data_IF_576403084193
#
_entry.id   IF_576403084193
#
_cell.length_a   1.000
_cell.length_b   1.000
_cell.length_c   1.000
_cell.angle_alpha   90.00
_cell.angle_beta   90.00
_cell.angle_gamma   90.00
#
_symmetry.space_group_name_H-M   'P 1'
#
loop_
_entity.id
_entity.type
_entity.pdbx_description
1 polymer ?
#
# COMPACT_ATOMS: atom_id res chain seq x y z
N UNK A 1 20.04 5.92 15.76
CA UNK A 1 18.88 6.66 16.20
C UNK A 1 17.54 6.18 16.66
N UNK A 2 17.04 6.07 17.48
CA UNK A 2 15.58 5.30 17.68
C UNK A 2 14.45 5.96 16.42
N UNK A 3 14.06 4.91 15.95
CA UNK A 3 13.04 4.81 15.15
C UNK A 3 11.50 5.41 15.93
N UNK A 4 11.05 6.71 16.09
CA UNK A 4 9.90 6.78 17.23
C UNK A 4 8.30 6.69 16.25
N UNK A 5 8.61 6.59 15.27
CA UNK A 5 7.48 6.52 13.98
C UNK A 5 7.06 5.59 12.93
N UNK A 6 6.06 5.08 12.56
CA UNK A 6 5.83 4.62 11.55
C UNK A 6 4.64 4.63 11.38
N UNK A 7 4.24 5.66 9.89
CA UNK A 7 2.64 5.75 9.45
C UNK A 7 2.03 5.68 8.76
N UNK A 8 2.86 4.51 8.33
CA UNK A 8 2.38 3.65 6.72
C UNK A 8 3.02 2.86 7.19
N UNK A 9 1.70 1.47 7.09
CA UNK A 9 1.68 0.05 7.59
C UNK A 9 0.53 -0.49 6.79
N UNK A 10 0.25 -1.85 6.69
CA UNK A 10 -0.97 -2.66 6.28
C UNK A 10 -1.08 -3.35 6.82
N UNK A 11 -2.51 -3.91 7.46
CA UNK A 11 -2.86 -5.19 8.20
C UNK A 11 -3.91 -5.93 6.80
N UNK A 12 -4.20 -7.05 7.51
CA UNK A 12 -4.64 -7.81 6.97
C UNK A 12 -6.32 -7.29 6.09
N UNK A 13 -6.89 -6.14 6.45
CA UNK A 13 -7.82 -5.34 5.74
C UNK A 13 -7.85 -5.02 4.51
N UNK A 14 -6.25 -4.66 4.32
CA UNK A 14 -5.99 -4.45 3.04
C UNK A 14 -5.62 -5.66 2.04
N UNK A 15 -5.82 -5.79 1.09
CA UNK A 15 -5.87 -6.87 0.16
C UNK A 15 -4.19 -7.47 -0.36
N UNK A 16 -2.89 -6.88 0.39
CA UNK A 16 -1.85 -7.36 0.73
C UNK A 16 -1.29 -7.45 1.52
N UNK A 17 -2.04 -7.15 3.46
CA UNK A 17 -1.23 -7.36 4.22
C UNK A 17 -1.44 -8.75 4.92
N UNK A 18 -0.87 -8.89 5.51
CA UNK A 18 -0.66 -10.04 6.27
C UNK A 18 -1.04 -10.17 8.17
N UNK A 19 -0.80 -9.42 8.40
CA UNK A 19 -0.70 -9.13 9.87
C UNK A 19 -2.38 -8.72 10.98
N UNK A 20 -2.81 -8.67 11.65
CA UNK A 20 -3.79 -8.04 12.11
C UNK A 20 -3.30 -6.77 13.27
N UNK A 21 -4.33 -5.74 13.13
CA UNK A 21 -3.54 -4.40 13.88
C UNK A 21 -2.82 -4.76 15.28
N UNK A 22 -3.31 -6.19 15.93
CA UNK A 22 -2.84 -6.13 17.31
C UNK A 22 -1.31 -6.70 17.00
N UNK A 23 -1.20 -7.65 16.15
CA UNK A 23 0.03 -7.90 15.60
C UNK A 23 1.07 -6.64 15.39
N UNK A 24 0.75 -5.92 14.08
CA UNK A 24 1.31 -5.12 14.04
C UNK A 24 1.74 -4.15 15.11
N UNK A 25 0.53 -3.63 16.11
CA UNK A 25 0.74 -2.99 17.08
C UNK A 25 1.97 -3.60 17.91
N UNK A 26 1.94 -4.72 18.49
CA UNK A 26 2.64 -5.80 19.28
C UNK A 26 4.35 -6.01 18.26
N UNK A 27 4.78 -6.12 16.95
CA UNK A 27 5.78 -5.78 16.23
C UNK A 27 6.23 -4.01 16.59
N UNK A 28 5.33 -3.06 16.42
CA UNK A 28 5.88 -1.50 16.50
C UNK A 28 6.32 -1.85 17.75
N UNK A 29 5.35 -1.83 19.14
CA UNK A 29 6.42 -2.12 20.15
C UNK A 29 7.69 -2.52 20.60
N UNK A 30 7.80 -4.06 20.02
CA UNK A 30 8.79 -4.68 19.83
C UNK A 30 10.33 -4.04 19.18
N UNK A 31 10.07 -3.07 18.36
CA UNK A 31 10.89 -2.14 17.32
C UNK A 31 10.79 -0.80 18.13
N UNK A 32 10.67 -0.46 18.91
CA UNK A 32 10.83 0.88 19.86
C UNK A 32 9.63 1.99 19.31
N UNK A 33 8.44 2.07 18.53
CA UNK A 33 7.78 2.40 17.46
C UNK A 33 6.99 3.47 19.11
N UNK A 34 7.02 4.75 18.97
CA UNK A 34 6.04 5.38 20.08
C UNK A 34 4.70 6.21 19.17
N UNK A 35 4.38 6.28 18.12
CA UNK A 35 3.76 6.99 17.02
C UNK A 35 3.51 6.17 15.89
N UNK A 36 2.45 5.64 15.82
CA UNK A 36 2.30 4.96 14.95
C UNK A 36 0.77 5.08 13.81
N UNK A 37 0.54 4.35 12.94
CA UNK A 37 -0.90 4.47 11.77
C UNK A 37 -0.64 3.02 11.12
N UNK A 38 -2.00 2.70 10.82
CA UNK A 38 -2.25 1.59 10.44
C UNK A 38 -2.87 2.46 9.21
N UNK A 39 -2.68 2.05 7.93
CA UNK A 39 -2.89 2.73 6.45
C UNK A 39 -3.38 2.34 5.25
N UNK A 40 -4.44 1.08 5.72
CA UNK A 40 -4.93 -0.05 4.74
C UNK A 40 -5.41 0.31 3.28
N UNK A 41 -4.86 0.11 2.28
CA UNK A 41 -5.65 0.33 1.19
C UNK A 41 -7.02 0.37 1.15
N UNK A 42 -7.96 1.63 1.18
CA UNK A 42 -8.97 2.00 0.52
C UNK A 42 -9.94 1.62 2.03
N UNK A 43 -9.38 1.10 3.18
CA UNK A 43 -10.43 0.61 4.12
C UNK A 43 -9.51 1.30 5.64
N UNK A 44 -10.42 1.59 6.68
CA UNK A 44 -10.43 2.41 7.81
C UNK A 44 -10.60 1.28 9.01
N UNK A 45 -11.33 0.03 8.44
CA UNK A 45 -11.32 -1.15 9.74
C UNK A 45 -10.66 -1.40 10.59
N UNK A 46 -9.24 -1.13 10.23
CA UNK A 46 -7.90 -1.50 11.22
C UNK A 46 -7.72 -0.36 12.54
N UNK A 47 -8.62 0.41 12.51
CA UNK A 47 -8.29 1.95 13.20
C UNK A 47 -9.02 1.31 14.73
N UNK A 48 -10.30 0.95 14.88
CA UNK A 48 -10.68 1.01 15.96
C UNK A 48 -9.65 -0.14 16.95
N UNK A 49 -9.50 -1.67 16.16
CA UNK A 49 -8.71 -2.98 17.22
C UNK A 49 -7.13 -1.94 17.08
N UNK A 50 -6.84 -1.44 16.06
CA UNK A 50 -5.35 -0.79 15.97
C UNK A 50 -4.95 0.12 17.31
N UNK A 51 -6.22 1.34 17.42
CA UNK A 51 -6.26 2.35 18.68
C UNK A 51 -6.56 1.46 19.77
N UNK A 52 -6.88 0.28 19.64
CA UNK A 52 -7.29 -0.37 21.21
C UNK A 52 -6.07 -0.89 22.19
N UNK A 53 -5.27 -1.33 20.79
CA UNK A 53 -4.16 -2.08 20.97
C UNK A 53 -2.97 -1.25 21.81
N UNK A 54 -3.21 -0.02 20.84
CA UNK A 54 -1.70 0.49 20.63
C UNK A 54 -1.60 1.54 21.98
N UNK A 55 -3.70 1.19 22.82
CA UNK A 55 -3.28 1.85 24.14
C UNK A 55 -3.07 1.31 24.97
N UNK A 56 -3.16 0.07 24.65
CA UNK A 56 -2.30 -1.31 25.83
C UNK A 56 -1.22 -1.06 26.19
N UNK A 57 -0.82 -1.38 24.63
CA UNK A 57 1.09 -0.85 24.44
C UNK A 57 1.87 0.30 24.93
N UNK A 58 0.79 1.52 25.22
CA UNK A 58 1.64 2.63 25.32
C UNK A 58 1.76 3.63 23.90
N UNK A 59 1.64 3.19 22.99
CA UNK A 59 1.58 3.18 22.10
C UNK A 59 0.83 4.75 21.61
N UNK A 60 1.49 5.69 20.68
CA UNK A 60 0.26 6.75 20.37
C UNK A 60 -0.46 6.27 18.98
N UNK A 61 -1.64 6.26 18.46
CA UNK A 61 -2.50 5.92 17.82
C UNK A 61 -2.92 6.78 16.83
N UNK A 62 -2.72 7.06 15.33
CA UNK A 62 -3.06 8.07 14.66
C UNK A 62 -4.60 7.49 13.87
N UNK A 63 -5.32 7.42 13.26
CA UNK A 63 -6.18 7.00 12.42
C UNK A 63 -5.59 6.74 10.76
N UNK A 64 -5.55 6.34 10.21
CA UNK A 64 -5.16 6.41 8.43
C UNK A 64 -5.77 5.78 7.80
N UNK A 65 -5.31 5.83 6.85
CA UNK A 65 -6.02 4.97 5.40
C UNK A 65 -5.21 5.49 4.03
N UNK A 66 -5.03 4.67 3.43
CA UNK A 66 -4.31 4.71 2.04
C UNK A 66 -5.42 4.84 1.01
N UNK A 67 -5.80 5.81 0.48
CA UNK A 67 -6.93 5.95 -0.77
C UNK A 67 -5.92 5.80 -2.23
N UNK A 68 -6.70 4.37 -2.96
CA UNK A 68 -5.89 4.50 -4.40
C UNK A 68 -6.98 5.49 -5.27
N UNK A 69 -6.13 6.30 -5.78
CA UNK A 69 -6.97 7.32 -6.61
C UNK A 69 -6.48 8.04 -7.71
N UNK A 70 -6.72 8.84 -9.04
CA UNK A 70 -6.04 9.12 -10.08
C UNK A 70 -6.15 10.72 -10.00
N UNK A 71 -5.00 10.97 -10.48
CA UNK A 71 -4.82 12.31 -10.87
C UNK A 71 -3.89 12.52 -12.71
N UNK A 72 -4.63 13.33 -13.57
CA UNK A 72 -4.69 13.49 -15.18
C UNK A 72 -4.45 11.90 -15.42
N UNK A 73 -4.85 10.98 -15.22
CA UNK A 73 -4.81 9.37 -15.83
C UNK A 73 -3.29 8.68 -15.02
N UNK A 74 -2.96 8.97 -14.15
CA UNK A 74 -1.77 8.14 -13.22
C UNK A 74 -2.35 8.23 -12.09
N UNK A 75 -2.43 6.78 -11.77
CA UNK A 75 -2.51 6.24 -10.54
C UNK A 75 -1.77 6.44 -9.41
N UNK A 76 -2.41 7.23 -8.31
CA UNK A 76 -1.66 7.54 -6.86
C UNK A 76 -1.91 6.94 -5.63
N UNK A 77 -1.81 7.10 -4.92
CA UNK A 77 -1.89 7.00 -3.37
C UNK A 77 -1.89 8.00 -2.75
N UNK A 78 -2.86 8.27 -1.64
CA UNK A 78 -3.61 9.29 -0.87
C UNK A 78 -3.25 9.03 0.69
N UNK A 79 -2.28 9.27 1.61
CA UNK A 79 -2.25 9.36 2.92
C UNK A 79 -3.69 9.73 3.67
N UNK A 80 -4.45 9.54 3.96
CA UNK A 80 -4.94 10.03 5.09
C UNK A 80 -4.99 9.94 6.72
N UNK A 81 -4.86 11.01 7.15
CA UNK A 81 -4.21 11.32 8.73
C UNK A 81 -5.42 12.03 9.76
N UNK A 82 -5.29 10.94 11.02
CA UNK A 82 -6.13 11.99 12.03
C UNK A 82 -7.74 12.10 11.67
N UNK A 83 -8.30 11.78 10.97
CA UNK A 83 -9.66 11.79 10.66
C UNK A 83 -10.63 11.16 11.53
N UNK A 84 -12.05 11.19 11.57
CA UNK A 84 -12.98 10.96 12.07
C UNK A 84 -13.43 9.00 11.12
N UNK A 85 -12.68 8.28 11.42
CA UNK A 85 -12.91 6.99 11.12
C UNK A 85 -14.33 6.18 11.03
N UNK A 86 -14.74 7.08 11.71
CA UNK A 86 -16.62 6.60 11.68
C UNK A 86 -17.71 6.93 10.50
N UNK A 87 -17.04 8.04 9.97
CA UNK A 87 -17.90 8.33 9.23
C UNK A 87 -17.98 7.37 7.70
N UNK A 88 -19.40 7.67 7.37
CA UNK A 88 -19.94 6.48 6.28
C UNK A 88 -19.14 6.75 4.83
N UNK A 89 -18.42 8.07 5.25
CA UNK A 89 -17.71 8.52 3.82
C UNK A 89 -16.42 7.42 2.78
N UNK A 90 -15.96 6.97 4.29
CA UNK A 90 -15.20 5.76 4.02
C UNK A 90 -15.80 4.54 3.45
N UNK A 91 -16.76 4.06 3.95
CA UNK A 91 -17.23 3.24 3.51
C UNK A 91 -17.52 3.06 2.04
N UNK A 92 -17.84 4.80 1.83
CA UNK A 92 -17.95 4.48 -0.19
C UNK A 92 -16.86 4.33 -0.60
N UNK A 93 -15.46 4.52 -0.09
CA UNK A 93 -14.26 4.18 -0.80
C UNK A 93 -14.30 2.79 -1.09
N UNK A 94 -14.53 2.43 0.71
CA UNK A 94 -14.10 0.76 0.37
C UNK A 94 -15.84 -0.22 -0.58
N UNK A 95 -16.74 0.69 -0.55
CA UNK A 95 -17.88 -0.04 -1.46
C UNK A 95 -17.35 0.20 -3.23
N UNK A 96 -16.40 1.06 -3.35
CA UNK A 96 -16.10 1.23 -4.47
C UNK A 96 -15.33 0.14 -5.15
N UNK A 97 -14.09 0.23 -4.64
CA UNK A 97 -13.03 -0.97 -4.66
C UNK A 97 -13.92 -2.07 -4.79
N UNK A 98 -13.91 -2.71 -3.84
CA UNK A 98 -15.16 -3.75 -3.46
C UNK A 98 -15.93 -4.42 -4.52
N UNK A 99 -16.81 -3.27 -5.22
CA UNK A 99 -17.82 -3.77 -6.12
C UNK A 99 -17.31 -4.11 -7.50
N UNK A 100 -16.04 -3.76 -7.86
CA UNK A 100 -14.80 -3.84 -8.85
C UNK A 100 -13.96 -5.42 -9.02
N UNK A 101 -13.55 -5.21 -7.25
CA UNK A 101 -12.45 -6.43 -7.19
C UNK A 101 -12.46 -7.62 -7.31
N UNK A 102 -14.09 -8.28 -7.62
CA UNK A 102 -14.72 -9.49 -7.52
C UNK A 102 -14.24 -9.79 -9.39
N UNK A 103 -14.53 -9.10 -10.42
CA UNK A 103 -14.25 -8.41 -11.82
C UNK A 103 -13.06 -8.40 -12.20
N UNK A 104 -12.18 -7.72 -11.47
CA UNK A 104 -10.94 -7.51 -11.77
C UNK A 104 -10.15 -8.85 -11.42
N UNK A 105 -10.11 -9.32 -10.23
CA UNK A 105 -9.42 -10.23 -9.91
C UNK A 105 -9.38 -11.86 -11.13
N UNK A 106 -11.06 -11.94 -11.52
CA UNK A 106 -11.17 -13.26 -12.40
C UNK A 106 -10.26 -12.35 -14.08
N UNK A 107 -10.03 -11.26 -14.48
CA UNK A 107 -9.91 -10.96 -15.88
C UNK A 107 -8.47 -10.85 -15.41
N UNK A 108 -7.55 -10.86 -13.98
CA UNK A 108 -6.40 -10.44 -14.05
C UNK A 108 -5.98 -12.52 -14.11
N UNK A 109 -6.89 -13.08 -13.59
CA UNK A 109 -6.30 -14.24 -13.82
C UNK A 109 -6.06 -15.21 -15.35
N UNK A 110 -7.73 -14.35 -15.97
CA UNK A 110 -7.52 -15.18 -17.69
C UNK A 110 -6.11 -14.37 -18.29
N UNK A 111 -5.79 -13.00 -17.83
CA UNK A 111 -4.31 -12.09 -18.22
C UNK A 111 -3.22 -13.28 -17.74
N UNK A 112 -2.93 -14.01 -16.67
CA UNK A 112 -1.62 -14.54 -16.32
C UNK A 112 -2.52 -16.12 -16.92
N UNK A 113 -3.27 -16.50 -17.28
CA UNK A 113 -3.46 -17.50 -17.85
C UNK A 113 -2.90 -17.71 -19.50
N UNK A 114 -2.98 -16.40 -19.65
CA UNK A 114 -2.35 -15.92 -21.27
C UNK A 114 -0.78 -16.06 -21.28
N UNK A 115 -0.71 -15.60 -19.99
CA UNK A 115 0.95 -15.69 -20.20
C UNK A 115 1.65 -17.44 -20.13
N UNK A 116 0.96 -17.94 -20.60
CA UNK A 116 1.30 -19.55 -20.37
C UNK A 116 1.04 -19.71 -18.79
N UNK A 117 0.72 -19.69 -17.84
CA UNK A 117 0.52 -20.12 -16.30
C UNK A 117 -0.45 -20.81 -16.12
N UNK A 118 -0.88 -21.98 -15.73
CA UNK A 118 -1.71 -22.74 -15.56
C UNK A 118 -2.27 -22.56 -14.22
N UNK A 119 -2.87 -21.13 -14.07
CA UNK A 119 -3.68 -21.18 -12.32
C UNK A 119 -5.29 -21.38 -12.63
N UNK A 120 -5.87 -21.56 -11.23
CA UNK A 120 -7.42 -21.74 -11.49
C UNK A 120 -8.03 -20.64 -10.48
N UNK A 121 -9.00 -21.08 -10.60
CA UNK A 121 -9.60 -20.33 -9.08
C UNK A 121 -9.84 -20.80 -7.76
N UNK A 122 -9.42 -22.31 -7.76
CA UNK A 122 -9.37 -22.96 -6.20
C UNK A 122 -8.26 -22.63 -6.30
N UNK A 123 -6.93 -22.54 -6.96
CA UNK A 123 -5.45 -21.96 -6.26
C UNK A 123 -5.54 -20.52 -5.59
N UNK A 124 -6.16 -19.79 -6.24
CA UNK A 124 -6.45 -18.62 -5.99
C UNK A 124 -7.73 -18.37 -4.30
N UNK A 125 -8.52 -19.02 -4.37
CA UNK A 125 -9.48 -19.36 -3.16
C UNK A 125 -8.64 -19.81 -1.88
N UNK A 126 -8.03 -21.24 -3.04
CA UNK A 126 -7.32 -21.76 -1.56
C UNK A 126 -6.23 -21.05 -0.69
N UNK A 127 -5.06 -19.55 -1.78
CA UNK A 127 -4.52 -19.25 -0.84
C UNK A 127 -4.68 -18.06 -0.30
N UNK A 128 -6.43 -17.18 -0.51
CA UNK A 128 -6.93 -16.63 -0.21
C UNK A 128 -7.64 -17.19 1.28
N UNK A 129 -7.94 -18.44 1.33
CA UNK A 129 -8.50 -18.99 2.61
C UNK A 129 -9.56 -18.18 3.55
N UNK A 130 -9.51 -17.77 4.55
CA UNK A 130 -10.34 -17.10 5.41
C UNK A 130 -10.39 -15.60 5.35
N UNK A 131 -8.93 -15.19 4.64
CA UNK A 131 -8.54 -13.35 4.22
C UNK A 131 -10.22 -12.54 4.41
N UNK A 132 -10.22 -11.76 5.09
CA UNK A 132 -10.98 -10.73 4.82
C UNK A 132 -11.96 -10.15 3.55
N UNK A 133 -10.76 -10.17 2.43
CA UNK A 133 -10.78 -9.47 0.83
C UNK A 133 -10.64 -11.39 0.06
N UNK A 134 -11.05 -12.47 0.57
CA UNK A 134 -11.19 -13.70 0.04
C UNK A 134 -11.36 -13.79 -1.67
N UNK A 135 -12.11 -12.85 -2.05
CA UNK A 135 -12.55 -12.57 -3.49
C UNK A 135 -11.78 -11.64 -3.80
N UNK A 136 -10.48 -11.25 -3.55
CA UNK A 136 -10.04 -10.29 -4.13
C UNK A 136 -8.52 -10.34 -4.51
N UNK A 137 -7.95 -11.19 -5.45
CA UNK A 137 -6.96 -11.54 -5.90
C UNK A 137 -6.46 -9.98 -6.38
N UNK A 138 -4.89 -10.35 -5.77
CA UNK A 138 -4.26 -9.24 -6.48
C UNK A 138 -2.80 -9.90 -6.98
N UNK A 139 -1.96 -8.94 -7.95
CA UNK A 139 -1.07 -9.28 -8.55
C UNK A 139 0.10 -10.12 -7.81
N UNK A 140 0.05 -9.80 -6.21
CA UNK A 140 1.08 -10.34 -5.48
C UNK A 140 0.75 -12.03 -5.13
N UNK A 141 -0.88 -12.18 -5.02
CA UNK A 141 -1.03 -13.31 -4.96
C UNK A 141 -0.78 -14.48 -5.98
N UNK A 142 -1.29 -13.63 -7.03
CA UNK A 142 -1.01 -14.61 -8.22
C UNK A 142 0.78 -14.84 -8.11
N UNK A 143 1.73 -13.86 -7.89
CA UNK A 143 2.96 -14.23 -7.85
C UNK A 143 3.10 -15.38 -6.87
N UNK A 144 2.64 -15.08 -5.23
CA UNK A 144 2.91 -15.84 -4.66
C UNK A 144 2.38 -18.08 -4.53
N UNK A 145 1.19 -17.60 -5.23
CA UNK A 145 0.84 -18.91 -6.41
C UNK A 145 1.65 -19.76 -7.22
N UNK A 146 2.51 -18.65 -7.90
CA UNK A 146 3.20 -18.92 -9.25
C UNK A 146 4.44 -19.48 -8.77
N UNK A 147 5.12 -18.60 -7.51
CA UNK A 147 6.30 -19.09 -7.32
C UNK A 147 6.15 -20.03 -6.00
N UNK A 148 5.16 -20.64 -5.46
CA UNK A 148 5.23 -21.85 -4.74
C UNK A 148 4.79 -22.54 -5.32
N UNK A 149 5.20 -22.87 -6.99
CA UNK A 149 4.93 -24.11 -7.63
C UNK A 149 6.15 -25.15 -7.97
N UNK A 150 6.46 -26.32 -8.11
CA UNK A 150 7.49 -26.77 -7.80
C UNK A 150 7.62 -27.33 -9.62
N UNK A 151 6.76 -27.15 -10.16
CA UNK A 151 6.45 -27.30 -11.75
C UNK A 151 7.04 -25.56 -12.70
N UNK A 152 7.28 -24.56 -11.64
CA UNK A 152 7.30 -23.30 -12.44
C UNK A 152 8.95 -23.19 -12.03
N UNK A 153 9.59 -24.07 -11.02
CA UNK A 153 11.09 -23.35 -10.44
C UNK A 153 11.99 -22.99 -10.96
N UNK A 154 11.67 -23.51 -12.17
CA UNK A 154 13.08 -23.22 -13.53
C UNK A 154 12.14 -22.17 -14.59
N UNK A 155 11.04 -21.91 -14.32
CA UNK A 155 10.44 -21.18 -15.25
C UNK A 155 11.22 -19.82 -15.89
N UNK A 156 11.41 -19.26 -16.75
CA UNK A 156 12.30 -18.50 -17.32
C UNK A 156 11.89 -16.58 -16.80
N UNK A 157 10.48 -16.94 -16.72
CA UNK A 157 9.89 -15.23 -16.14
C UNK A 157 10.07 -15.52 -14.96
N UNK A 158 10.30 -16.21 -13.82
CA UNK A 158 9.85 -16.54 -12.60
C UNK A 158 11.20 -16.52 -11.78
N UNK A 159 12.54 -16.85 -12.47
CA UNK A 159 13.58 -17.08 -12.65
C UNK A 159 13.90 -15.42 -11.47
N UNK A 160 13.96 -14.24 -12.07
CA UNK A 160 14.04 -13.23 -11.18
C UNK A 160 13.56 -13.25 -9.79
N UNK A 161 12.48 -13.44 -9.92
CA UNK A 161 11.59 -12.93 -8.38
C UNK A 161 12.77 -14.47 -7.19
N UNK A 162 12.81 -15.50 -7.63
CA UNK A 162 13.38 -16.35 -6.67
C UNK A 162 14.56 -15.46 -5.65
N UNK A 163 14.81 -16.74 -4.63
CA UNK A 163 15.89 -16.70 -3.90
C UNK A 163 17.20 -16.37 -4.93
N UNK A 164 18.60 -15.25 -4.65
CA UNK A 164 19.63 -14.90 -5.24
C UNK A 164 19.09 -14.03 -7.24
N UNK A 165 18.04 -14.01 -7.46
CA UNK A 165 17.40 -13.23 -8.76
C UNK A 165 17.62 -11.69 -8.26
N UNK A 166 17.17 -11.13 -9.60
CA UNK A 166 17.58 -9.91 -9.17
C UNK A 166 16.15 -8.87 -8.90
N UNK A 167 15.03 -9.75 -8.44
CA UNK A 167 13.54 -9.22 -8.19
C UNK A 167 13.92 -10.10 -6.87
N UNK A 168 13.94 -10.88 -6.18
CA UNK A 168 14.12 -11.67 -5.45
C UNK A 168 14.26 -10.96 -3.78
N UNK A 169 14.50 -9.78 -4.01
CA UNK A 169 14.12 -8.96 -2.58
C UNK A 169 13.08 -8.93 -2.22
N UNK A 170 11.87 -8.41 -2.80
CA UNK A 170 10.43 -8.12 -2.39
C UNK A 170 9.66 -9.14 -3.73
N UNK A 171 9.79 -10.54 -3.93
CA UNK A 171 9.13 -11.00 -4.98
C UNK A 171 7.98 -10.81 -5.56
N UNK A 172 7.21 -10.69 -4.28
CA UNK A 172 5.26 -10.49 -4.61
C UNK A 172 5.13 -9.38 -5.35
N UNK A 173 5.22 -8.43 -4.86
CA UNK A 173 5.19 -7.19 -4.91
C UNK A 173 6.13 -6.60 -6.62
N UNK A 174 7.46 -7.27 -6.57
CA UNK A 174 8.17 -7.14 -8.27
C UNK A 174 7.75 -7.59 -8.94
N UNK A 175 6.73 -8.48 -9.04
CA UNK A 175 6.06 -9.68 -9.67
C UNK A 175 5.09 -8.66 -10.27
N UNK A 176 4.32 -8.02 -9.14
CA UNK A 176 2.87 -7.14 -9.39
C UNK A 176 4.02 -6.05 -10.29
N UNK A 177 4.81 -5.45 -9.97
CA UNK A 177 4.87 -3.77 -10.83
C UNK A 177 5.23 -4.10 -11.85
N UNK A 178 5.85 -5.51 -12.55
CA UNK A 178 6.56 -6.40 -13.91
C UNK A 178 5.10 -6.23 -14.77
N UNK A 179 4.21 -6.69 -13.97
CA UNK A 179 2.98 -7.44 -15.10
C UNK A 179 1.59 -6.87 -14.54
N UNK A 180 1.35 -6.51 -13.46
CA UNK A 180 -0.21 -6.19 -12.94
C UNK A 180 -0.21 -4.75 -13.19
N UNK A 181 0.82 -3.93 -12.48
CA UNK A 181 0.44 -2.55 -12.48
C UNK A 181 -0.24 -1.64 -13.75
N UNK A 182 -0.54 -0.46 -13.30
CA UNK A 182 -0.89 -0.18 -14.84
C UNK A 182 0.67 -0.16 -16.13
N UNK A 183 -0.18 -0.60 -17.29
CA UNK A 183 0.49 0.11 -18.58
C UNK A 183 0.92 -1.58 -18.68
N UNK A 184 0.76 -2.50 -17.96
CA UNK A 184 1.58 -4.45 -18.18
C UNK A 184 0.37 -4.66 -18.82
N UNK A 185 1.31 -6.33 -18.67
CA UNK A 185 0.22 -6.82 -20.10
C UNK A 185 -1.10 -7.62 -18.73
N UNK A 186 -1.24 -7.92 -17.67
CA UNK A 186 -1.71 -8.22 -16.81
C UNK A 186 -2.88 -6.83 -15.87
N UNK A 187 -2.38 -5.85 -16.27
CA UNK A 187 -3.26 -4.78 -15.60
C UNK A 187 -4.74 -5.00 -15.65
N UNK A 188 -5.27 -4.43 -15.18
CA UNK A 188 -7.05 -4.39 -15.30
C UNK A 188 -6.95 -2.95 -14.79
N UNK A 189 -7.58 -2.24 -15.78
CA UNK A 189 -8.36 -1.45 -15.09
C UNK A 189 -9.21 -1.22 -13.89
N UNK A 190 -9.37 -0.35 -13.34
CA UNK A 190 -10.54 0.01 -11.55
C UNK A 190 -10.66 1.41 -12.01
N UNK A 191 -11.72 1.88 -11.48
CA UNK A 191 -12.27 3.07 -11.40
C UNK A 191 -11.89 3.31 -10.41
N UNK A 192 -11.29 4.20 -9.68
CA UNK A 192 -10.58 4.93 -8.84
C UNK A 192 -11.14 6.25 -8.55
N UNK A 193 -11.26 6.88 -7.57
CA UNK A 193 -11.73 8.02 -7.16
C UNK A 193 -10.54 9.08 -7.46
N UNK A 194 -10.94 10.32 -8.02
CA UNK A 194 -9.86 11.65 -8.58
C UNK A 194 -9.53 11.72 -6.76
N UNK A 195 -8.42 12.30 -7.18
CA UNK A 195 -7.34 12.94 -6.19
C UNK A 195 -7.95 13.51 -5.33
N UNK A 196 -8.76 14.28 -6.36
CA UNK A 196 -9.38 16.24 -5.09
C UNK A 196 -10.41 15.16 -4.18
N UNK A 197 -11.41 14.27 -4.82
CA UNK A 197 -12.04 13.62 -4.44
C UNK A 197 -11.70 12.76 -3.19
N UNK A 198 -10.28 11.89 -2.90
CA UNK A 198 -9.95 11.19 -1.85
C UNK A 198 -9.49 12.81 -0.89
N UNK A 199 -8.68 13.52 -0.90
CA UNK A 199 -8.81 14.82 -0.59
C UNK A 199 -9.93 15.66 0.29
N UNK A 200 -10.84 15.99 -0.13
CA UNK A 200 -11.65 16.23 0.02
C UNK A 200 -12.37 15.54 1.03
N UNK A 201 -12.49 14.07 0.85
CA UNK A 201 -13.22 13.39 1.64
C UNK A 201 -12.43 12.99 3.35
N UNK A 202 -11.01 12.97 3.24
CA UNK A 202 -10.35 13.18 3.94
C UNK A 202 -10.52 14.39 5.23
N UNK A 203 -10.50 15.82 4.46
CA UNK A 203 -10.52 17.11 4.99
C UNK A 203 -12.00 17.14 5.38
N UNK A 204 -13.60 16.73 5.09
CA UNK A 204 -14.47 16.89 5.47
C UNK A 204 -14.42 16.04 6.95
N UNK A 205 -13.65 15.07 7.56
CA UNK A 205 -13.76 13.78 7.95
C UNK A 205 -12.72 14.59 9.48
N UNK A 206 -12.16 15.95 9.00
CA UNK A 206 -11.16 16.52 10.09
C UNK A 206 -10.09 15.97 9.60
N UNK A 207 -9.22 15.21 8.78
CA UNK A 207 -8.16 14.92 8.36
C UNK A 207 -6.95 15.71 7.54
N UNK A 208 -6.09 15.23 7.29
CA UNK A 208 -5.00 15.51 6.80
C UNK A 208 -4.57 14.79 5.90
N UNK A 209 -4.57 15.00 4.46
CA UNK A 209 -4.27 14.49 2.73
C UNK A 209 -2.54 14.52 3.15
N UNK A 210 -2.09 12.94 3.12
CA UNK A 210 -0.36 13.54 2.65
C UNK A 210 -0.62 11.91 0.63
N UNK A 211 0.20 12.77 0.20
CA UNK A 211 0.63 12.27 -1.31
C UNK A 211 2.01 10.94 -0.54
N UNK A 212 1.43 9.53 -0.71
CA UNK A 212 1.77 8.49 -0.07
C UNK A 212 3.20 8.29 -1.54
N UNK A 213 4.54 8.05 -0.87
CA UNK A 213 5.72 7.29 -1.58
C UNK A 213 6.01 8.03 -2.90
N UNK A 214 5.94 9.16 -3.30
CA UNK A 214 6.22 9.86 -4.51
C UNK A 214 7.21 9.21 -5.24
N UNK A 215 8.44 8.60 -4.78
CA UNK A 215 9.05 8.05 -5.80
C UNK A 215 8.89 7.09 -6.05
N UNK A 216 7.85 6.07 -5.39
CA UNK A 216 7.66 5.36 -6.47
C UNK A 216 6.46 5.96 -7.60
N UNK A 217 5.35 6.45 -6.84
CA UNK A 217 4.12 6.56 -7.98
C UNK A 217 4.12 7.57 -9.01
N UNK A 218 5.46 8.75 -8.89
CA UNK A 218 5.93 9.45 -9.71
C UNK A 218 6.90 9.28 -10.35
N UNK A 219 7.33 7.90 -10.35
CA UNK A 219 9.00 7.87 -11.04
C UNK A 219 9.21 8.61 -12.47
N UNK A 220 8.15 8.02 -13.61
CA UNK A 220 8.00 8.51 -14.48
C UNK A 220 6.95 9.55 -14.71
N UNK A 221 6.60 10.67 -14.04
CA UNK A 221 5.76 11.68 -14.02
C UNK A 221 6.42 13.08 -12.98
N UNK A 222 7.19 13.06 -12.47
CA UNK A 222 7.88 13.77 -11.25
C UNK A 222 7.35 15.63 -11.66
N UNK A 223 6.61 15.81 -13.13
CA UNK A 223 6.01 17.11 -13.22
C UNK A 223 5.06 17.22 -12.49
N UNK A 224 4.17 16.08 -12.19
CA UNK A 224 2.71 15.97 -11.25
C UNK A 224 2.79 16.57 -10.07
N UNK A 225 4.46 16.71 -9.10
CA UNK A 225 4.43 16.84 -8.01
C UNK A 225 3.85 18.31 -7.71
N UNK A 226 4.06 19.02 -8.39
CA UNK A 226 3.66 20.72 -7.89
C UNK A 226 2.18 20.61 -8.26
N UNK A 227 1.46 20.19 -9.73
CA UNK A 227 0.48 19.90 -9.74
C UNK A 227 -1.03 19.30 -8.52
N UNK A 228 -0.17 17.98 -8.03
CA UNK A 228 -0.68 17.35 -6.88
C UNK A 228 -0.88 18.52 -5.42
N UNK A 229 0.31 19.29 -5.35
CA UNK A 229 0.01 19.49 -4.20
C UNK A 229 -0.67 20.70 -4.19
N UNK A 230 -0.48 21.55 -5.30
CA UNK A 230 -1.99 22.14 -5.94
C UNK A 230 -2.98 22.01 -5.52
N UNK A 231 -3.67 20.70 -5.55
CA UNK A 231 -5.40 20.17 -5.38
C UNK A 231 -5.06 19.82 -4.51
N UNK A 232 -4.72 20.30 -3.18
CA UNK A 232 -4.91 20.37 -1.85
C UNK A 232 -3.98 19.39 -1.11
N UNK A 233 -3.47 18.57 -1.29
CA UNK A 233 -2.46 17.47 -0.35
C UNK A 233 -1.78 18.32 0.93
N UNK A 234 -1.60 18.16 1.71
CA UNK A 234 -1.34 18.87 3.01
C UNK A 234 0.12 18.56 2.99
N UNK A 235 0.63 17.45 2.83
CA UNK A 235 1.86 17.12 3.20
C UNK A 235 2.11 15.64 1.76
N UNK A 236 3.51 15.96 2.10
CA UNK A 236 4.68 14.87 1.66
C UNK A 236 4.85 13.69 2.50
N UNK A 237 4.81 12.45 2.02
CA UNK A 237 5.53 10.92 2.86
C UNK A 237 6.66 11.28 1.96
N UNK A 238 7.84 11.68 2.32
CA UNK A 238 9.54 12.32 2.39
C UNK A 238 10.15 11.31 2.49
N UNK A 239 10.01 10.52 3.65
CA UNK A 239 10.75 9.32 4.18
C UNK A 239 10.00 7.77 3.62
N UNK A 240 10.43 7.66 3.07
CA UNK A 240 9.69 6.09 2.78
C UNK A 240 10.89 4.66 2.54
N UNK A 241 10.41 4.18 2.67
CA UNK A 241 11.20 2.08 2.60
C UNK A 241 11.61 2.39 0.52
N UNK A 242 11.08 3.00 0.07
CA UNK A 242 11.40 3.31 -1.25
C UNK A 242 12.32 4.52 -1.69
N UNK A 243 12.72 5.09 -0.89
CA UNK A 243 13.11 6.37 -0.88
C UNK A 243 14.59 6.17 -0.63
N UNK A 244 15.49 6.59 -1.68
CA UNK A 244 16.83 6.64 -1.32
C UNK A 244 17.07 7.86 -0.66
N UNK A 245 18.10 8.36 -0.03
CA UNK A 245 18.52 9.37 0.78
C UNK A 245 18.35 10.85 -0.33
N UNK A 246 18.97 10.64 -1.29
CA UNK A 246 18.86 11.59 -1.91
C UNK A 246 16.91 12.06 -2.72
N UNK A 247 16.25 11.00 -2.51
CA UNK A 247 14.86 11.05 -3.13
C UNK A 247 14.10 11.61 -1.97
N UNK A 248 14.33 10.93 -0.01
CA UNK A 248 13.93 11.81 0.66
C UNK A 248 14.19 13.01 1.17
N UNK A 249 15.50 13.50 0.36
CA UNK A 249 15.86 14.93 0.95
C UNK A 249 15.36 15.92 -0.31
N UNK A 250 14.85 15.28 -1.02
CA UNK A 250 14.50 16.54 -2.58
C UNK A 250 12.80 16.05 -2.05
N UNK A 251 11.99 15.23 -1.57
CA UNK A 251 10.71 15.65 -1.26
C UNK A 251 10.34 16.14 0.08
N UNK A 252 11.26 15.65 1.79
CA UNK A 252 11.46 17.18 2.34
C UNK A 252 11.31 18.56 1.81
N UNK A 253 12.81 18.79 1.48
CA UNK A 253 12.90 19.89 0.77
C UNK A 253 11.88 20.79 -0.22
N UNK A 254 11.06 19.95 -0.93
CA UNK A 254 9.87 19.84 -1.58
C UNK A 254 8.66 20.60 -0.23
N UNK A 255 8.77 19.67 0.65
CA UNK A 255 7.13 20.25 1.51
C UNK A 255 7.65 21.44 1.89
N UNK A 256 8.95 21.30 2.76
CA UNK A 256 9.47 22.30 3.76
C UNK A 256 8.95 23.70 2.83
N UNK A 257 9.68 23.98 1.95
CA UNK A 257 9.53 25.34 1.01
C UNK A 257 8.37 25.65 0.62
N UNK A 258 7.43 24.72 0.81
CA UNK A 258 5.73 25.06 0.45
C UNK A 258 5.13 24.40 1.57
N UNK A 259 5.70 24.85 2.66
CA UNK A 259 4.99 24.83 4.77
C UNK A 259 4.29 23.47 4.35
N UNK A 260 4.13 22.30 3.65
CA UNK A 260 2.95 21.23 3.83
C UNK A 260 4.29 20.43 4.53
N UNK A 261 3.20 19.67 5.25
CA UNK A 261 3.06 18.25 6.61
C UNK A 261 4.66 17.51 5.19
N UNK A 262 5.47 17.00 6.68
CA UNK A 262 6.48 16.35 6.20
C UNK A 262 5.73 14.93 7.25
N UNK A 263 6.10 13.81 6.37
CA UNK A 263 5.75 12.18 7.04
C UNK A 263 6.56 11.06 6.71
N UNK A 264 6.62 10.10 7.48
CA UNK A 264 7.60 9.05 6.98
C UNK A 264 6.62 7.71 7.68
N UNK A 265 7.02 6.72 7.02
CA UNK A 265 6.59 5.16 6.88
C UNK A 265 6.90 4.36 6.16
N UNK A 266 7.22 3.23 6.87
CA UNK A 266 8.09 1.82 5.65
C UNK A 266 6.76 1.34 4.73
N UNK A 267 5.70 1.75 4.68
CA UNK A 267 4.85 0.73 3.69
C UNK A 267 4.79 -0.61 4.25
N UNK A 268 5.01 -1.29 5.42
CA UNK A 268 5.25 -2.65 5.83
C UNK A 268 4.15 -3.54 5.75
N UNK A 269 3.91 -4.72 4.84
CA UNK A 269 3.26 -5.40 4.32
C UNK A 269 3.21 -6.84 4.85
N UNK A 270 4.43 -7.17 5.84
CA UNK A 270 4.53 -8.57 6.15
C UNK A 270 5.25 -9.11 4.52
N UNK A 271 4.93 -10.55 4.53
CA UNK A 271 5.28 -11.55 3.60
C UNK A 271 5.24 -10.93 2.20
N UNK A 272 4.26 -9.73 2.14
CA UNK A 272 4.34 -9.56 0.44
C UNK A 272 5.63 -8.93 0.13
N UNK A 273 6.21 -7.68 1.14
CA UNK A 273 7.57 -7.23 1.60
C UNK A 273 8.04 -7.30 2.25
N UNK A 274 9.20 -8.56 2.23
CA UNK A 274 9.79 -8.74 3.24
C UNK A 274 11.09 -8.14 3.68
N UNK A 275 11.28 -7.41 2.25
CA UNK A 275 12.45 -6.76 2.76
C UNK A 275 12.34 -5.16 3.18
N UNK A 276 11.40 -5.03 3.96
CA UNK A 276 10.66 -3.89 4.23
C UNK A 276 10.55 -3.94 6.03
N UNK A 277 10.95 -3.21 6.74
CA UNK A 277 11.07 -3.46 8.25
C UNK A 277 10.30 -2.58 8.72
N UNK A 278 9.48 -2.76 9.99
CA UNK A 278 8.81 -1.25 10.65
C UNK A 278 9.71 -0.87 11.26
N UNK A 279 9.40 0.81 11.37
CA UNK A 279 10.25 1.99 11.42
C UNK A 279 11.49 1.63 9.61
N UNK A 280 11.58 0.84 8.71
CA UNK A 280 12.77 1.04 7.73
C UNK A 280 12.64 2.38 6.61
N UNK A 281 12.16 3.25 7.08
CA UNK A 281 11.89 4.33 6.24
C UNK A 281 12.73 6.07 5.87
N UNK A 282 13.68 5.09 6.83
CA UNK A 282 15.39 5.83 7.07
C UNK A 282 14.95 6.93 7.60
N UNK A 283 13.99 7.99 8.30
CA UNK A 283 13.85 9.26 9.26
C UNK A 283 14.21 8.55 10.62
N UNK A 284 14.98 9.83 10.99
CA UNK A 284 15.74 9.84 12.30
C UNK A 284 15.91 10.81 13.26
#
# INVERSE_FOLDING_TARGET
>A
MEKLMDLHMHSYYSDDGEFSPEELVRQCAMSGIRVMSIADHNSVRANDEGRQAARRAGIRYVSGIEIDCTFRGVNLHVLGYGFDDASDDFAFIEDNISSQAATASRQMLCATRKMGFDVTEEDMEELAGDYYWKDRWTGEMFAEVLLGREEYKDHPLLLPYREGGARGDNPYVNFYWDFYSQGKCCYVKMEYPKLEQAVDIIHRNGGYAVLAHPGVNLKDCGELLDPILEAGVDGIEAFSSYHSEEQAGFYHKAARGRFRMITCGSDYHGKTKPSISIGGHGCT
#
